data_IF_896569300684
#
_entry.id   IF_896569300684
#
_cell.length_a   1.000
_cell.length_b   1.000
_cell.length_c   1.000
_cell.angle_alpha   90.00
_cell.angle_beta   90.00
_cell.angle_gamma   90.00
#
_symmetry.space_group_name_H-M   'P 1'
#
loop_
_entity.id
_entity.type
_entity.pdbx_description
1 polymer ?
2 non-polymer ?
3 water ?
#
# COMPACT_ATOMS: atom_id res chain seq x y z
N UNK A 5 5.92 -10.15 -21.24
CA UNK A 5 6.09 -8.90 -21.95
C UNK A 5 4.84 -8.48 -22.69
N UNK A 6 3.78 -9.27 -22.53
CA UNK A 6 2.49 -9.01 -23.15
C UNK A 6 1.45 -9.18 -22.06
N UNK A 7 0.67 -8.14 -21.67
CA UNK A 7 0.23 -6.87 -22.31
C UNK A 7 -1.12 -7.17 -22.98
N UNK A 8 -1.18 -8.22 -23.79
CA UNK A 8 -2.46 -8.80 -24.17
C UNK A 8 -2.84 -10.00 -23.32
N UNK A 9 -1.86 -10.79 -22.89
CA UNK A 9 -2.15 -11.96 -22.07
C UNK A 9 -2.52 -11.54 -20.66
N UNK A 10 -1.84 -10.51 -20.15
CA UNK A 10 -2.19 -9.94 -18.85
C UNK A 10 -3.60 -9.37 -18.88
N UNK A 11 -4.03 -8.89 -20.04
CA UNK A 11 -5.44 -8.50 -20.17
C UNK A 11 -6.36 -9.68 -19.83
N UNK A 12 -5.97 -10.91 -20.16
CA UNK A 12 -6.88 -12.04 -20.03
C UNK A 12 -6.97 -12.60 -18.62
N UNK A 13 -5.94 -12.45 -17.76
CA UNK A 13 -6.18 -12.81 -16.36
C UNK A 13 -7.09 -11.79 -15.69
N UNK A 14 -6.90 -10.52 -16.04
CA UNK A 14 -7.84 -9.46 -15.65
C UNK A 14 -9.21 -9.72 -16.27
N UNK A 15 -9.24 -10.12 -17.56
CA UNK A 15 -10.48 -10.48 -18.24
C UNK A 15 -11.29 -11.48 -17.43
N UNK A 16 -10.67 -12.60 -17.06
CA UNK A 16 -11.35 -13.73 -16.46
C UNK A 16 -11.69 -13.50 -14.98
N UNK A 17 -10.80 -12.89 -14.21
CA UNK A 17 -11.22 -12.62 -12.83
C UNK A 17 -12.33 -11.58 -12.75
N UNK A 18 -13.01 -11.29 -13.86
CA UNK A 18 -14.21 -10.45 -13.88
C UNK A 18 -14.05 -9.20 -13.03
N UNK A 19 -12.89 -8.57 -13.13
CA UNK A 19 -12.60 -7.33 -12.42
C UNK A 19 -12.21 -6.25 -13.42
N UNK A 20 -12.00 -5.03 -12.92
CA UNK A 20 -11.52 -3.90 -13.70
C UNK A 20 -10.36 -3.26 -12.94
N UNK A 21 -9.18 -3.22 -13.55
CA UNK A 21 -8.05 -2.61 -12.89
C UNK A 21 -6.85 -2.50 -13.82
N UNK A 22 -5.72 -2.11 -13.21
CA UNK A 22 -4.51 -1.79 -13.93
C UNK A 22 -3.33 -2.21 -13.04
N UNK A 23 -2.26 -2.70 -13.66
CA UNK A 23 -1.03 -3.02 -12.95
C UNK A 23 0.04 -2.08 -13.49
N UNK A 24 0.62 -1.27 -12.62
CA UNK A 24 1.61 -0.26 -13.03
C UNK A 24 2.97 -0.78 -12.59
N UNK A 25 3.89 -0.88 -13.54
CA UNK A 25 5.26 -1.34 -13.31
C UNK A 25 6.20 -0.16 -13.52
N UNK A 26 7.12 0.04 -12.58
CA UNK A 26 8.17 1.05 -12.71
C UNK A 26 9.52 0.34 -12.65
N UNK A 27 10.26 0.42 -13.74
CA UNK A 27 11.63 -0.08 -13.84
C UNK A 27 12.51 1.14 -14.09
N UNK A 28 13.15 1.65 -13.05
CA UNK A 28 14.01 2.82 -13.13
C UNK A 28 13.31 4.00 -13.83
N UNK A 29 12.28 4.50 -13.14
CA UNK A 29 11.55 5.70 -13.56
C UNK A 29 10.94 5.59 -14.96
N UNK A 30 10.75 4.37 -15.45
CA UNK A 30 9.96 4.09 -16.64
C UNK A 30 8.70 3.34 -16.26
N UNK A 31 7.56 3.88 -16.64
CA UNK A 31 6.26 3.39 -16.19
C UNK A 31 5.60 2.64 -17.33
N UNK A 32 5.17 1.41 -17.06
CA UNK A 32 4.35 0.62 -17.99
C UNK A 32 3.02 0.28 -17.35
N UNK A 33 2.01 0.10 -18.20
CA UNK A 33 0.64 -0.18 -17.79
C UNK A 33 0.22 -1.55 -18.31
N UNK A 34 -0.61 -2.25 -17.52
CA UNK A 34 -1.15 -3.55 -17.88
C UNK A 34 -2.47 -3.75 -17.14
N UNK A 35 -3.33 -4.61 -17.70
CA UNK A 35 -4.63 -4.86 -17.11
C UNK A 35 -5.73 -4.99 -18.15
N UNK A 36 -6.98 -4.66 -17.78
CA UNK A 36 -8.06 -4.49 -18.74
C UNK A 36 -8.68 -3.09 -18.65
N UNK A 37 -8.09 -2.18 -17.88
CA UNK A 37 -8.68 -0.87 -17.65
C UNK A 37 -7.54 0.11 -17.34
N UNK A 38 -6.70 0.33 -18.35
CA UNK A 38 -5.51 1.15 -18.19
C UNK A 38 -5.84 2.59 -17.81
N UNK A 39 -7.06 3.05 -18.07
CA UNK A 39 -7.44 4.41 -17.68
C UNK A 39 -7.45 4.61 -16.16
N UNK A 40 -7.67 3.53 -15.38
CA UNK A 40 -7.63 3.58 -13.92
C UNK A 40 -6.32 4.17 -13.41
N UNK A 41 -5.23 3.96 -14.15
CA UNK A 41 -3.90 4.33 -13.71
C UNK A 41 -3.76 5.82 -13.40
N UNK A 42 -4.63 6.66 -13.98
CA UNK A 42 -4.60 8.11 -13.75
C UNK A 42 -5.86 8.64 -13.05
N UNK A 43 -6.66 7.80 -12.43
CA UNK A 43 -7.82 8.27 -11.67
C UNK A 43 -7.57 8.10 -10.18
N UNK A 44 -7.96 9.11 -9.40
CA UNK A 44 -7.72 9.17 -7.97
C UNK A 44 -8.71 8.27 -7.23
N UNK A 45 -8.21 7.59 -6.20
CA UNK A 45 -8.88 6.58 -5.39
C UNK A 45 -8.48 6.82 -3.95
N UNK A 46 -9.31 6.38 -3.01
CA UNK A 46 -8.85 6.41 -1.62
C UNK A 46 -7.75 5.37 -1.44
N UNK A 47 -6.67 5.67 -0.74
CA UNK A 47 -5.57 4.71 -0.63
C UNK A 47 -5.88 3.48 0.23
N UNK A 48 -6.83 3.57 1.16
CA UNK A 48 -7.20 2.47 2.08
C UNK A 48 -5.95 2.14 2.92
N UNK A 49 -5.67 0.86 3.18
CA UNK A 49 -4.60 0.50 4.10
C UNK A 49 -3.21 0.75 3.52
N UNK A 50 -3.08 1.08 2.23
CA UNK A 50 -1.75 1.38 1.71
C UNK A 50 -1.21 2.65 2.32
N UNK A 51 -2.07 3.46 2.92
CA UNK A 51 -1.60 4.66 3.61
C UNK A 51 -0.87 4.32 4.94
N UNK A 52 -0.88 3.07 5.36
CA UNK A 52 -0.17 2.69 6.57
C UNK A 52 1.35 2.84 6.39
N UNK A 53 1.77 2.79 5.11
CA UNK A 53 3.17 2.94 4.74
C UNK A 53 3.67 4.33 5.08
N UNK A 54 2.88 5.33 4.69
CA UNK A 54 3.20 6.72 4.97
C UNK A 54 2.83 7.11 6.40
N UNK A 55 1.77 6.52 6.97
CA UNK A 55 1.45 6.77 8.38
C UNK A 55 2.62 6.34 9.27
N UNK A 56 3.13 5.13 9.05
CA UNK A 56 4.25 4.64 9.86
C UNK A 56 5.45 5.57 9.73
N UNK A 57 5.83 5.91 8.49
CA UNK A 57 6.97 6.79 8.28
C UNK A 57 6.80 8.11 9.01
N UNK A 58 5.59 8.69 8.96
CA UNK A 58 5.41 9.98 9.62
C UNK A 58 5.50 9.81 11.12
N UNK A 59 4.91 8.73 11.65
CA UNK A 59 4.90 8.52 13.08
C UNK A 59 6.28 8.24 13.64
N UNK A 60 7.00 7.32 13.01
CA UNK A 60 8.35 7.01 13.42
C UNK A 60 9.22 8.26 13.38
N UNK A 61 9.23 8.96 12.25
CA UNK A 61 10.14 10.07 12.05
C UNK A 61 9.90 11.21 13.02
N UNK A 62 8.65 11.39 13.47
CA UNK A 62 8.33 12.45 14.41
C UNK A 62 8.29 11.94 15.86
N UNK A 63 8.71 10.70 16.10
CA UNK A 63 8.86 10.16 17.45
C UNK A 63 7.54 10.17 18.21
N UNK A 64 6.47 9.80 17.51
CA UNK A 64 5.20 9.47 18.12
C UNK A 64 5.10 7.99 18.46
N UNK A 65 6.05 7.18 18.02
CA UNK A 65 6.07 5.75 18.34
C UNK A 65 7.46 5.24 18.00
N UNK A 66 7.63 3.93 18.04
CA UNK A 66 8.90 3.32 17.64
C UNK A 66 8.60 1.87 17.33
N UNK A 67 9.56 1.18 16.72
CA UNK A 67 9.29 -0.15 16.20
C UNK A 67 9.16 -1.18 17.32
N UNK A 68 9.47 -0.81 18.56
CA UNK A 68 9.33 -1.75 19.67
C UNK A 68 8.03 -1.58 20.46
N UNK A 69 7.47 -0.36 20.50
CA UNK A 69 6.26 -0.10 21.26
C UNK A 69 5.20 -1.16 21.00
N UNK A 70 4.55 -1.61 22.07
CA UNK A 70 3.46 -2.57 22.00
C UNK A 70 2.16 -1.83 22.25
N UNK A 71 1.27 -1.87 21.27
CA UNK A 71 -0.03 -1.20 21.37
C UNK A 71 -0.99 -2.14 22.09
N UNK A 72 -1.56 -1.68 23.21
CA UNK A 72 -2.39 -2.55 24.04
C UNK A 72 -3.83 -2.62 23.52
N UNK A 73 -4.33 -3.83 23.31
CA UNK A 73 -5.75 -4.03 22.98
C UNK A 73 -6.57 -3.89 24.26
N UNK A 74 -7.47 -2.90 24.26
CA UNK A 74 -8.22 -2.54 25.46
C UNK A 74 -9.57 -3.23 25.54
N UNK A 75 -9.79 -4.27 24.74
CA UNK A 75 -10.91 -5.16 24.92
C UNK A 75 -12.10 -4.92 24.01
N UNK A 76 -12.19 -3.75 23.37
CA UNK A 76 -13.30 -3.49 22.46
C UNK A 76 -13.23 -4.43 21.26
N UNK A 77 -14.40 -4.80 20.74
CA UNK A 77 -14.45 -5.71 19.60
C UNK A 77 -13.96 -5.03 18.34
N UNK A 78 -13.20 -5.77 17.53
CA UNK A 78 -12.63 -5.27 16.30
C UNK A 78 -13.07 -6.15 15.13
N UNK A 79 -12.90 -5.61 13.91
CA UNK A 79 -13.46 -6.24 12.72
C UNK A 79 -12.94 -7.66 12.50
N UNK A 80 -11.72 -7.97 12.95
CA UNK A 80 -11.23 -9.32 12.83
C UNK A 80 -10.60 -9.76 14.15
N UNK A 81 -10.77 -11.05 14.46
CA UNK A 81 -10.26 -11.60 15.71
C UNK A 81 -8.73 -11.62 15.75
N UNK A 82 -8.08 -11.65 14.58
CA UNK A 82 -6.63 -11.56 14.57
C UNK A 82 -6.14 -10.21 15.08
N UNK A 83 -6.99 -9.18 15.08
CA UNK A 83 -6.64 -7.83 15.54
C UNK A 83 -6.80 -7.65 17.04
N UNK A 84 -7.29 -8.64 17.77
CA UNK A 84 -7.68 -8.46 19.16
C UNK A 84 -6.59 -9.00 20.08
N UNK A 85 -5.48 -8.25 20.08
CA UNK A 85 -4.25 -8.65 20.76
C UNK A 85 -3.33 -7.45 20.81
N UNK A 86 -2.39 -7.48 21.74
CA UNK A 86 -1.33 -6.48 21.75
C UNK A 86 -0.43 -6.68 20.54
N UNK A 87 0.08 -5.59 19.99
CA UNK A 87 0.93 -5.73 18.82
C UNK A 87 1.75 -4.46 18.63
N UNK A 88 2.86 -4.61 17.90
CA UNK A 88 3.66 -3.49 17.49
C UNK A 88 3.14 -2.86 16.21
N UNK A 89 3.76 -1.73 15.84
CA UNK A 89 3.51 -1.12 14.54
C UNK A 89 3.65 -2.14 13.41
N UNK A 90 4.75 -2.88 13.41
CA UNK A 90 5.02 -3.79 12.30
C UNK A 90 4.05 -4.95 12.22
N UNK A 91 3.65 -5.50 13.37
CA UNK A 91 2.65 -6.56 13.35
C UNK A 91 1.30 -6.02 12.88
N UNK A 92 0.95 -4.80 13.33
CA UNK A 92 -0.26 -4.15 12.83
C UNK A 92 -0.19 -3.96 11.31
N UNK A 93 0.99 -3.68 10.76
CA UNK A 93 1.14 -3.47 9.32
C UNK A 93 0.86 -4.74 8.55
N UNK A 94 1.45 -5.85 9.00
CA UNK A 94 1.29 -7.11 8.30
C UNK A 94 -0.16 -7.58 8.32
N UNK A 95 -0.94 -7.16 9.32
CA UNK A 95 -2.36 -7.51 9.44
C UNK A 95 -3.30 -6.36 9.06
N UNK A 96 -2.75 -5.20 8.69
CA UNK A 96 -3.54 -4.01 8.34
C UNK A 96 -4.53 -3.70 9.46
N UNK A 97 -4.01 -3.58 10.67
CA UNK A 97 -4.86 -3.36 11.84
C UNK A 97 -5.12 -1.86 11.97
N UNK A 98 -6.20 -1.40 11.36
CA UNK A 98 -6.68 -0.02 11.43
C UNK A 98 -6.62 0.58 12.84
N UNK A 99 -7.15 -0.08 13.89
CA UNK A 99 -7.16 0.61 15.20
C UNK A 99 -5.78 1.06 15.67
N UNK A 100 -4.73 0.28 15.44
CA UNK A 100 -3.39 0.72 15.80
C UNK A 100 -3.00 1.98 15.03
N UNK A 101 -3.29 1.99 13.72
CA UNK A 101 -2.87 3.14 12.93
C UNK A 101 -3.77 4.34 13.18
N UNK A 102 -5.02 4.10 13.55
CA UNK A 102 -5.84 5.21 13.99
C UNK A 102 -5.29 5.83 15.25
N UNK A 103 -4.86 5.00 16.20
CA UNK A 103 -4.27 5.56 17.41
C UNK A 103 -3.02 6.36 17.06
N UNK A 104 -2.12 5.75 16.29
CA UNK A 104 -0.94 6.48 15.80
C UNK A 104 -1.33 7.81 15.17
N UNK A 105 -2.31 7.78 14.26
CA UNK A 105 -2.71 8.99 13.55
C UNK A 105 -3.17 10.06 14.50
N UNK A 106 -3.86 9.67 15.58
CA UNK A 106 -4.34 10.65 16.54
C UNK A 106 -3.20 11.27 17.32
N UNK A 107 -2.09 10.54 17.50
CA UNK A 107 -0.90 11.11 18.13
C UNK A 107 -0.25 12.15 17.23
N UNK A 108 -0.07 11.82 15.95
CA UNK A 108 0.45 12.79 15.00
C UNK A 108 -0.41 14.04 15.00
N UNK A 109 -1.74 13.88 14.92
CA UNK A 109 -2.64 15.02 14.93
C UNK A 109 -2.76 15.68 13.57
N UNK A 110 -3.77 16.54 13.43
CA UNK A 110 -4.17 16.98 12.10
C UNK A 110 -3.09 17.85 11.44
N UNK A 111 -2.61 18.88 12.16
CA UNK A 111 -1.60 19.79 11.63
C UNK A 111 -0.37 19.04 11.11
N UNK A 112 0.24 18.23 11.98
CA UNK A 112 1.42 17.46 11.58
C UNK A 112 1.08 16.51 10.44
N UNK A 113 -0.08 15.89 10.47
CA UNK A 113 -0.43 14.96 9.39
C UNK A 113 -0.58 15.69 8.06
N UNK A 114 -1.35 16.78 8.04
CA UNK A 114 -1.57 17.52 6.82
C UNK A 114 -0.27 18.11 6.28
N UNK A 115 0.57 18.66 7.16
CA UNK A 115 1.83 19.26 6.73
C UNK A 115 2.76 18.22 6.11
N UNK A 116 2.81 17.02 6.69
CA UNK A 116 3.67 15.98 6.14
C UNK A 116 3.13 15.44 4.82
N UNK A 117 1.81 15.27 4.72
CA UNK A 117 1.22 14.65 3.55
C UNK A 117 1.40 15.55 2.32
N UNK A 118 1.36 16.87 2.52
CA UNK A 118 1.59 17.76 1.39
C UNK A 118 3.09 17.99 1.15
N UNK A 119 3.91 17.95 2.20
CA UNK A 119 5.35 17.96 2.00
C UNK A 119 5.79 16.75 1.19
N UNK A 120 5.22 15.57 1.48
CA UNK A 120 5.49 14.40 0.66
C UNK A 120 4.82 14.55 -0.71
N UNK A 121 3.82 15.41 -0.81
CA UNK A 121 2.94 15.44 -1.98
C UNK A 121 2.30 14.09 -2.27
N UNK A 122 1.52 13.56 -1.34
CA UNK A 122 0.91 12.26 -1.55
C UNK A 122 -0.45 12.44 -2.20
N UNK A 123 -0.60 11.95 -3.43
CA UNK A 123 -1.87 12.02 -4.15
C UNK A 123 -2.41 13.43 -4.25
N UNK A 124 -3.69 13.62 -3.89
CA UNK A 124 -4.22 14.98 -3.87
C UNK A 124 -3.81 15.75 -2.63
N UNK A 125 -3.26 15.06 -1.63
CA UNK A 125 -2.63 15.69 -0.47
C UNK A 125 -3.63 16.40 0.44
N UNK A 126 -4.83 15.84 0.55
CA UNK A 126 -5.90 16.43 1.35
C UNK A 126 -6.38 15.40 2.37
N UNK A 127 -6.42 15.79 3.65
CA UNK A 127 -6.90 14.91 4.70
C UNK A 127 -8.15 15.44 5.39
N UNK A 128 -8.65 16.61 4.99
CA UNK A 128 -9.86 17.13 5.61
C UNK A 128 -9.69 17.34 7.11
N UNK A 129 -10.63 16.82 7.90
CA UNK A 129 -10.73 17.25 9.29
C UNK A 129 -10.60 16.13 10.30
N UNK A 130 -10.93 14.90 9.94
CA UNK A 130 -10.88 13.78 10.87
C UNK A 130 -9.54 13.11 10.62
N UNK A 131 -8.59 13.29 11.54
CA UNK A 131 -7.25 12.78 11.34
C UNK A 131 -7.23 11.26 11.29
N UNK A 132 -8.24 10.59 11.86
CA UNK A 132 -8.18 9.14 11.99
C UNK A 132 -8.99 8.37 10.95
N UNK A 133 -9.43 9.00 9.86
CA UNK A 133 -10.13 8.20 8.85
C UNK A 133 -10.05 8.74 7.44
N UNK A 134 -9.13 9.66 7.13
CA UNK A 134 -9.18 10.33 5.82
C UNK A 134 -8.68 9.43 4.70
N UNK A 135 -7.94 8.38 5.03
CA UNK A 135 -7.41 7.44 4.05
C UNK A 135 -8.38 6.30 3.73
N UNK A 136 -9.54 6.25 4.35
CA UNK A 136 -10.49 5.19 4.07
C UNK A 136 -11.74 5.68 3.37
N UNK A 137 -12.16 6.92 3.59
CA UNK A 137 -13.42 7.40 3.00
C UNK A 137 -13.25 8.80 2.45
N UNK A 138 -12.03 9.17 2.11
CA UNK A 138 -11.76 10.52 1.67
C UNK A 138 -11.52 11.45 2.85
N UNK A 139 -11.09 12.68 2.56
CA UNK A 139 -10.96 13.12 1.16
C UNK A 139 -9.59 12.83 0.52
N UNK A 140 -8.79 11.93 1.07
CA UNK A 140 -7.46 11.69 0.52
C UNK A 140 -7.55 10.70 -0.63
N UNK A 141 -6.96 11.06 -1.78
CA UNK A 141 -7.06 10.27 -2.98
C UNK A 141 -5.72 10.22 -3.69
N UNK A 142 -5.50 9.15 -4.46
CA UNK A 142 -4.21 8.88 -5.08
C UNK A 142 -4.38 8.00 -6.31
N UNK A 143 -3.68 8.35 -7.39
CA UNK A 143 -3.68 7.50 -8.58
C UNK A 143 -2.68 6.37 -8.44
N UNK A 144 -2.91 5.25 -9.12
CA UNK A 144 -1.98 4.13 -9.01
C UNK A 144 -0.60 4.42 -9.60
N UNK A 145 -0.45 5.34 -10.56
CA UNK A 145 0.90 5.69 -10.97
C UNK A 145 1.58 6.47 -9.84
N UNK A 146 0.85 7.35 -9.15
CA UNK A 146 1.42 8.04 -8.01
C UNK A 146 1.81 7.07 -6.89
N UNK A 147 1.12 5.94 -6.78
CA UNK A 147 1.48 4.99 -5.72
C UNK A 147 2.72 4.18 -6.09
N UNK A 148 2.92 3.88 -7.38
CA UNK A 148 4.12 3.15 -7.75
C UNK A 148 5.37 4.02 -7.59
N UNK A 149 5.25 5.34 -7.79
CA UNK A 149 6.40 6.22 -7.54
C UNK A 149 6.71 6.33 -6.06
N UNK A 150 5.67 6.49 -5.23
CA UNK A 150 5.88 6.59 -3.79
C UNK A 150 6.61 5.36 -3.29
N UNK A 151 6.06 4.18 -3.55
CA UNK A 151 6.72 2.96 -3.08
C UNK A 151 8.03 2.73 -3.82
N UNK A 152 8.18 3.23 -5.05
CA UNK A 152 9.48 3.21 -5.71
C UNK A 152 10.52 3.96 -4.88
N UNK A 153 10.22 5.22 -4.56
CA UNK A 153 11.12 6.01 -3.74
C UNK A 153 11.42 5.31 -2.42
N UNK A 154 10.38 4.83 -1.73
CA UNK A 154 10.60 4.12 -0.47
C UNK A 154 11.57 2.96 -0.67
N UNK A 155 11.45 2.23 -1.79
CA UNK A 155 12.31 1.09 -2.05
C UNK A 155 13.76 1.51 -2.25
N UNK A 156 13.99 2.70 -2.81
CA UNK A 156 15.33 3.22 -3.04
C UNK A 156 15.74 4.19 -1.94
N UNK A 157 14.97 4.27 -0.86
CA UNK A 157 15.29 5.14 0.26
C UNK A 157 15.38 6.61 -0.18
N UNK A 158 14.52 7.01 -1.12
CA UNK A 158 14.56 8.35 -1.67
C UNK A 158 13.45 9.27 -1.16
N UNK A 159 12.61 8.81 -0.23
CA UNK A 159 11.52 9.63 0.27
C UNK A 159 12.06 10.71 1.20
N UNK A 160 11.34 11.80 1.37
CA UNK A 160 11.86 12.91 2.17
C UNK A 160 11.88 12.64 3.67
N UNK A 161 12.26 11.42 4.07
CA UNK A 161 12.50 11.04 5.46
C UNK A 161 13.93 10.52 5.62
N UNK A 162 14.38 10.45 6.87
CA UNK A 162 15.67 9.85 7.18
C UNK A 162 15.72 8.43 6.62
N UNK A 163 16.94 7.91 6.46
CA UNK A 163 17.04 6.59 5.85
C UNK A 163 16.72 5.48 6.85
N UNK A 164 17.04 5.71 8.12
CA UNK A 164 16.74 4.69 9.12
C UNK A 164 15.23 4.51 9.29
N UNK A 165 14.45 5.59 9.23
CA UNK A 165 13.00 5.41 9.32
C UNK A 165 12.47 4.64 8.11
N UNK A 166 12.92 5.00 6.91
CA UNK A 166 12.52 4.30 5.69
C UNK A 166 12.88 2.82 5.75
N UNK A 167 14.12 2.53 6.13
CA UNK A 167 14.56 1.14 6.24
C UNK A 167 13.70 0.38 7.24
N UNK A 168 13.28 1.07 8.30
CA UNK A 168 12.43 0.45 9.31
C UNK A 168 11.08 0.04 8.72
N UNK A 169 10.44 0.95 8.01
CA UNK A 169 9.17 0.63 7.37
C UNK A 169 9.33 -0.45 6.31
N UNK A 170 10.49 -0.51 5.64
CA UNK A 170 10.62 -1.50 4.57
C UNK A 170 10.66 -2.91 5.14
N UNK A 171 11.33 -3.10 6.29
CA UNK A 171 11.33 -4.40 6.93
C UNK A 171 9.96 -4.80 7.47
N UNK A 172 9.04 -3.85 7.59
CA UNK A 172 7.66 -4.14 7.93
C UNK A 172 6.89 -4.77 6.78
N UNK A 173 7.43 -4.74 5.55
CA UNK A 173 6.65 -4.97 4.33
C UNK A 173 7.07 -6.21 3.55
N UNK A 174 7.93 -7.06 4.11
CA UNK A 174 8.36 -8.24 3.38
C UNK A 174 7.21 -9.24 3.26
N UNK A 175 6.90 -9.64 2.02
CA UNK A 175 5.77 -10.51 1.74
C UNK A 175 6.18 -11.92 1.34
N UNK A 176 7.11 -12.08 0.40
CA UNK A 176 7.59 -13.41 0.04
C UNK A 176 9.09 -13.38 -0.21
N UNK A 177 9.67 -14.58 -0.15
CA UNK A 177 11.11 -14.77 -0.31
C UNK A 177 11.28 -16.14 -0.98
N UNK A 178 11.63 -16.14 -2.26
CA UNK A 178 11.71 -17.38 -3.02
C UNK A 178 12.64 -17.18 -4.21
N UNK A 179 13.65 -18.03 -4.31
CA UNK A 179 14.57 -18.09 -5.46
C UNK A 179 15.50 -16.88 -5.50
N UNK A 180 16.02 -16.48 -4.33
CA UNK A 180 16.79 -15.25 -4.27
C UNK A 180 15.99 -14.00 -4.51
N UNK A 181 14.67 -14.11 -4.61
CA UNK A 181 13.81 -12.96 -4.84
C UNK A 181 13.16 -12.53 -3.53
N UNK A 182 12.85 -11.25 -3.44
CA UNK A 182 12.06 -10.72 -2.34
C UNK A 182 10.94 -9.87 -2.91
N UNK A 183 9.71 -10.09 -2.43
CA UNK A 183 8.58 -9.25 -2.76
C UNK A 183 8.17 -8.49 -1.50
N UNK A 184 8.17 -7.17 -1.59
CA UNK A 184 7.61 -6.30 -0.56
C UNK A 184 6.33 -5.67 -1.11
N UNK A 185 5.42 -5.32 -0.21
CA UNK A 185 4.18 -4.71 -0.64
C UNK A 185 3.17 -4.62 0.49
N UNK A 186 2.17 -3.78 0.26
CA UNK A 186 1.08 -3.49 1.19
C UNK A 186 -0.26 -3.63 0.47
N UNK A 187 -1.18 -4.40 1.05
CA UNK A 187 -2.51 -4.53 0.48
C UNK A 187 -3.42 -3.45 1.03
N UNK A 188 -4.43 -3.10 0.24
CA UNK A 188 -5.52 -2.27 0.71
C UNK A 188 -6.82 -2.77 0.10
N UNK A 189 -7.93 -2.40 0.76
CA UNK A 189 -9.27 -2.83 0.32
C UNK A 189 -10.29 -1.88 0.95
N UNK A 190 -10.69 -0.86 0.20
CA UNK A 190 -11.75 0.03 0.64
C UNK A 190 -13.07 -0.68 0.40
N UNK A 191 -13.63 -1.29 1.45
CA UNK A 191 -14.89 -2.01 1.31
C UNK A 191 -16.10 -1.10 1.48
N UNK A 192 -15.92 0.10 2.02
CA UNK A 192 -17.03 0.99 2.38
C UNK A 192 -17.25 2.10 1.36
N UNK A 193 -16.81 1.91 0.12
CA UNK A 193 -17.10 2.87 -0.95
C UNK A 193 -17.48 2.07 -2.19
N UNK A 194 -18.30 2.67 -3.04
CA UNK A 194 -18.87 1.98 -4.19
C UNK A 194 -18.43 2.68 -5.46
N UNK A 195 -17.76 1.99 -6.39
CA UNK A 195 -17.41 0.56 -6.28
C UNK A 195 -16.18 0.36 -5.41
N UNK A 196 -16.05 -0.82 -4.82
CA UNK A 196 -14.92 -1.09 -3.95
C UNK A 196 -13.61 -1.09 -4.76
N UNK A 197 -12.54 -0.66 -4.08
CA UNK A 197 -11.24 -0.53 -4.70
C UNK A 197 -10.24 -1.31 -3.88
N UNK A 198 -9.49 -2.18 -4.55
CA UNK A 198 -8.46 -2.99 -3.92
C UNK A 198 -7.09 -2.55 -4.41
N UNK A 199 -6.11 -2.65 -3.51
CA UNK A 199 -4.77 -2.20 -3.77
C UNK A 199 -3.78 -3.31 -3.44
N UNK A 200 -2.65 -3.30 -4.17
CA UNK A 200 -1.49 -4.09 -3.77
C UNK A 200 -0.27 -3.40 -4.36
N UNK A 201 0.39 -2.59 -3.55
CA UNK A 201 1.47 -1.72 -3.96
C UNK A 201 2.77 -2.18 -3.33
N UNK A 202 3.84 -2.27 -4.13
CA UNK A 202 5.11 -2.74 -3.60
C UNK A 202 6.27 -2.75 -4.58
N UNK A 203 7.20 -3.69 -4.39
CA UNK A 203 8.36 -3.79 -5.26
C UNK A 203 8.98 -5.17 -5.16
N UNK A 204 9.67 -5.56 -6.23
CA UNK A 204 10.41 -6.82 -6.31
C UNK A 204 11.89 -6.48 -6.20
N UNK A 205 12.59 -7.23 -5.37
CA UNK A 205 14.01 -7.00 -5.12
C UNK A 205 14.74 -8.23 -5.67
N UNK A 206 15.10 -8.13 -6.95
CA UNK A 206 15.66 -9.25 -7.69
C UNK A 206 17.04 -9.60 -7.16
N UNK A 207 17.49 -10.86 -7.35
CA UNK A 207 18.70 -11.33 -6.64
C UNK A 207 19.92 -10.46 -6.87
N UNK A 208 20.05 -9.89 -8.07
CA UNK A 208 21.15 -9.00 -8.40
C UNK A 208 21.04 -7.62 -7.75
N UNK A 209 20.04 -7.40 -6.91
CA UNK A 209 19.83 -6.12 -6.29
C UNK A 209 18.87 -5.20 -7.03
N UNK A 210 18.46 -5.56 -8.24
CA UNK A 210 17.58 -4.70 -9.01
C UNK A 210 16.23 -4.58 -8.32
N UNK A 211 15.55 -3.47 -8.59
CA UNK A 211 14.28 -3.15 -7.96
C UNK A 211 13.27 -2.82 -9.05
N UNK A 212 12.12 -3.50 -9.01
CA UNK A 212 10.97 -3.24 -9.87
C UNK A 212 9.77 -3.02 -8.97
N UNK A 213 9.13 -1.86 -9.09
CA UNK A 213 8.01 -1.49 -8.23
C UNK A 213 6.69 -1.62 -9.00
N UNK A 214 5.63 -2.00 -8.27
CA UNK A 214 4.33 -2.28 -8.88
C UNK A 214 3.23 -1.66 -8.04
N UNK A 215 2.10 -1.36 -8.68
CA UNK A 215 0.92 -0.86 -7.98
C UNK A 215 -0.29 -1.47 -8.69
N UNK A 216 -0.79 -2.58 -8.14
CA UNK A 216 -1.99 -3.22 -8.67
C UNK A 216 -3.22 -2.54 -8.07
N UNK A 217 -4.07 -2.04 -8.94
CA UNK A 217 -5.32 -1.42 -8.53
C UNK A 217 -6.44 -2.11 -9.29
N UNK A 218 -7.56 -2.34 -8.61
CA UNK A 218 -8.68 -3.03 -9.25
C UNK A 218 -9.97 -2.75 -8.49
N UNK A 219 -11.06 -2.72 -9.24
CA UNK A 219 -12.39 -2.66 -8.66
C UNK A 219 -12.66 -3.91 -7.85
N UNK A 220 -13.38 -3.76 -6.74
CA UNK A 220 -13.52 -4.85 -5.81
C UNK A 220 -15.01 -5.07 -5.46
N UNK A 221 -15.32 -6.28 -5.01
CA UNK A 221 -16.67 -6.68 -4.58
C UNK A 221 -16.56 -7.67 -3.43
N UNK A 222 -17.63 -7.72 -2.61
CA UNK A 222 -17.58 -8.35 -1.28
C UNK A 222 -17.25 -9.84 -1.34
N UNK A 223 -17.50 -10.52 -2.45
CA UNK A 223 -17.35 -11.97 -2.48
C UNK A 223 -15.95 -12.46 -2.84
N UNK A 224 -15.09 -11.63 -3.44
CA UNK A 224 -13.80 -12.16 -3.86
C UNK A 224 -12.96 -12.54 -2.64
N UNK A 225 -12.17 -13.62 -2.75
CA UNK A 225 -11.17 -13.89 -1.70
C UNK A 225 -10.06 -12.86 -1.75
N UNK A 226 -9.55 -12.50 -0.58
CA UNK A 226 -8.54 -11.45 -0.48
C UNK A 226 -7.30 -11.80 -1.31
N UNK A 227 -7.03 -13.08 -1.50
CA UNK A 227 -5.86 -13.54 -2.23
C UNK A 227 -5.95 -13.24 -3.73
N UNK A 228 -7.08 -12.66 -4.16
CA UNK A 228 -7.22 -12.31 -5.57
C UNK A 228 -6.25 -11.22 -5.98
N UNK A 229 -5.93 -10.30 -5.06
CA UNK A 229 -4.94 -9.29 -5.39
C UNK A 229 -3.55 -9.90 -5.52
N UNK A 230 -3.25 -10.93 -4.73
CA UNK A 230 -1.96 -11.59 -4.83
C UNK A 230 -1.89 -12.49 -6.06
N UNK A 231 -2.94 -13.27 -6.31
CA UNK A 231 -2.97 -14.16 -7.47
C UNK A 231 -2.71 -13.38 -8.76
N UNK A 232 -3.50 -12.34 -9.00
CA UNK A 232 -3.37 -11.53 -10.20
C UNK A 232 -1.98 -10.93 -10.31
N UNK A 233 -1.42 -10.44 -9.19
CA UNK A 233 -0.10 -9.83 -9.23
C UNK A 233 0.98 -10.87 -9.54
N UNK A 234 0.99 -11.98 -8.81
CA UNK A 234 2.10 -12.91 -8.91
C UNK A 234 2.24 -13.46 -10.31
N UNK A 235 1.15 -13.93 -10.91
CA UNK A 235 1.23 -14.51 -12.24
C UNK A 235 1.41 -13.47 -13.33
N UNK A 236 1.28 -12.18 -13.00
CA UNK A 236 1.67 -11.14 -13.95
C UNK A 236 3.16 -10.85 -13.90
N UNK A 237 3.75 -10.89 -12.70
CA UNK A 237 5.20 -10.74 -12.57
C UNK A 237 5.94 -11.94 -13.17
N UNK A 238 5.32 -13.12 -13.16
CA UNK A 238 5.90 -14.27 -13.85
C UNK A 238 5.75 -14.13 -15.37
N UNK A 239 4.59 -13.63 -15.83
CA UNK A 239 4.38 -13.42 -17.26
C UNK A 239 5.35 -12.37 -17.80
N UNK A 240 5.49 -11.25 -17.09
CA UNK A 240 6.49 -10.26 -17.46
C UNK A 240 7.90 -10.72 -17.15
N UNK A 241 8.05 -11.92 -16.57
CA UNK A 241 9.33 -12.51 -16.21
C UNK A 241 10.13 -11.64 -15.24
N UNK A 242 9.43 -10.79 -14.46
CA UNK A 242 10.11 -10.09 -13.38
C UNK A 242 10.48 -11.07 -12.27
N UNK A 243 9.78 -12.20 -12.15
CA UNK A 243 10.19 -13.22 -11.19
C UNK A 243 10.44 -14.53 -11.91
X LIG B 1 -7.15 -1.73 4.49
X LIG B 1 -8.73 -5.78 4.55
X LIG B 1 -8.47 -2.33 4.97
X LIG B 1 -8.25 -3.65 5.73
X LIG B 1 -7.32 -5.31 4.42
X LIG B 1 -7.21 -1.42 3.31
X LIG B 1 -9.21 -1.26 5.77
X LIG B 1 -9.81 -1.83 6.94
X LIG B 1 -10.28 -0.59 4.88
X LIG B 1 -7.11 -4.24 5.03
X LIG B 1 -6.24 -5.98 3.68
X LIG B 1 -6.10 -5.74 2.46
X LIG B 1 -5.47 -6.76 4.32
X LIG B 1 -8.73 -7.39 5.27
X LIG B 1 -7.86 -7.44 6.81
X LIG B 1 -6.71 -8.46 6.79
X LIG B 1 -6.58 -8.90 8.14
X LIG B 1 -5.76 -9.72 8.51
X LIG B 1 -4.95 -10.56 8.82
X LIG B 1 -9.33 -4.72 5.48
#
# INVERSE_FOLDING_TARGET
>A
QIVQGHNQVIHQYFDEKNTSGVLVIQTDKKINLYGNALSRANTEYVPASTFKMLNALIGLENQKTDINEIFKWKGEKRSFTAWEKDMTLGEAMKLSAVPVYQELARRIGLDLMQKEVKRIGFGNAEIGQQVDNFWLVGPLKVTPIQEVEFVSQLAHTQLPFSEKVQANVKNMLLLEESNGYKIFGKTGWAMDIKPQVGWLTGWVEQPDGKIVAFALNMEMRSEMPASIRNELLMKSLKQLNII
>B hetero
1 IM2 C7 C2 C6 C5 C3 O7 C61 O62 C62 N4 C31 O31 O32 S21 C22 C23 N24 C25 N26 C1
#
